data_IF_965680544558
#
_entry.id   IF_965680544558
#
_cell.length_a   1.000
_cell.length_b   1.000
_cell.length_c   1.000
_cell.angle_alpha   90.00
_cell.angle_beta   90.00
_cell.angle_gamma   90.00
#
_symmetry.space_group_name_H-M   'P 1'
#
loop_
_entity.id
_entity.type
_entity.pdbx_description
1 polymer ?
#
# COMPACT_ATOMS: atom_id res chain seq x y z
N UNK A 1 14.86 -4.39 -14.55
CA UNK A 1 13.60 -4.25 -14.40
C UNK A 1 13.77 -4.65 -12.53
N UNK A 2 13.58 -5.98 -12.12
CA UNK A 2 13.10 -5.95 -11.16
C UNK A 2 13.99 -5.58 -9.57
N UNK A 3 15.42 -5.09 -10.38
CA UNK A 3 16.28 -4.53 -9.37
C UNK A 3 15.75 -3.07 -9.01
N UNK A 4 15.67 -2.41 -9.69
CA UNK A 4 15.55 -0.94 -10.18
C UNK A 4 14.30 -1.04 -9.07
N UNK A 5 12.93 -1.98 -9.25
CA UNK A 5 11.69 -1.56 -8.75
C UNK A 5 12.01 -2.16 -6.74
N UNK A 6 13.37 -3.29 -6.92
CA UNK A 6 13.49 -3.07 -5.18
C UNK A 6 13.89 -1.69 -4.94
N UNK A 7 15.29 -1.79 -5.76
CA UNK A 7 15.99 0.05 -4.72
C UNK A 7 15.18 1.31 -4.87
N UNK A 8 13.70 1.28 -5.24
CA UNK A 8 12.86 2.05 -5.39
C UNK A 8 11.90 1.82 -4.29
N UNK A 9 11.57 0.72 -4.26
CA UNK A 9 11.09 0.55 -3.10
C UNK A 9 11.88 0.49 -1.67
N UNK A 10 12.96 0.35 -1.13
CA UNK A 10 13.43 0.64 -0.35
C UNK A 10 13.89 1.68 0.19
N UNK A 11 14.60 2.42 -0.96
CA UNK A 11 15.36 3.58 -0.79
C UNK A 11 14.03 4.51 -0.45
N UNK A 12 13.15 4.31 -1.09
CA UNK A 12 11.61 5.37 -1.44
C UNK A 12 11.03 5.49 0.43
N UNK A 13 10.82 4.31 0.51
CA UNK A 13 9.89 4.20 1.96
C UNK A 13 11.22 4.34 2.85
N UNK A 14 12.39 3.77 2.63
CA UNK A 14 13.38 4.53 3.73
C UNK A 14 12.99 5.77 4.04
N UNK A 15 12.90 6.53 2.69
CA UNK A 15 13.91 8.12 2.97
C UNK A 15 12.01 9.06 3.61
N UNK A 16 10.42 8.17 3.14
CA UNK A 16 9.42 8.18 3.90
C UNK A 16 9.72 8.28 5.51
N UNK A 17 10.35 7.01 6.35
CA UNK A 17 10.33 6.76 7.15
C UNK A 17 11.41 8.00 8.17
N UNK A 18 12.10 7.92 7.78
CA UNK A 18 13.44 9.10 7.93
C UNK A 18 12.68 10.09 7.77
N UNK A 19 11.97 10.73 6.68
CA UNK A 19 11.13 12.25 6.65
C UNK A 19 10.07 12.43 8.07
N UNK A 20 9.47 11.29 8.15
CA UNK A 20 8.13 11.53 9.14
C UNK A 20 9.12 10.82 10.53
N UNK A 21 10.04 9.79 10.93
CA UNK A 21 10.73 9.98 12.40
C UNK A 21 11.33 11.66 12.39
N UNK A 22 11.97 12.21 12.04
CA UNK A 22 12.55 13.13 12.13
C UNK A 22 12.15 14.34 11.95
N UNK A 23 11.15 14.94 11.21
CA UNK A 23 10.42 16.59 11.23
C UNK A 23 9.42 16.33 12.48
N UNK A 24 9.63 16.47 13.31
CA UNK A 24 8.49 17.49 14.40
C UNK A 24 7.34 17.78 13.45
N UNK A 25 7.32 18.79 12.57
CA UNK A 25 5.81 19.31 12.01
C UNK A 25 5.42 17.94 11.72
N UNK A 26 6.30 16.95 11.01
CA UNK A 26 5.18 16.07 10.14
C UNK A 26 4.85 14.57 11.46
N UNK A 27 5.06 15.08 12.75
CA UNK A 27 3.88 14.25 13.94
C UNK A 27 3.05 14.50 13.82
N UNK A 28 1.83 14.15 13.20
CA UNK A 28 0.46 13.98 12.96
C UNK A 28 0.29 12.72 13.00
N UNK A 29 -1.41 12.39 13.79
CA UNK A 29 -2.37 11.27 13.48
C UNK A 29 -1.62 10.47 12.36
N UNK A 30 -2.13 11.31 11.12
CA UNK A 30 -2.00 10.54 9.37
C UNK A 30 -0.98 10.24 9.59
N UNK A 31 -0.21 10.77 10.13
CA UNK A 31 1.21 10.68 9.25
C UNK A 31 1.90 9.04 10.38
N UNK A 32 1.61 8.59 11.22
CA UNK A 32 1.50 7.54 11.75
C UNK A 32 1.27 5.78 10.70
N UNK A 33 0.16 6.34 10.18
CA UNK A 33 -0.48 5.22 9.33
C UNK A 33 0.39 5.16 8.06
N UNK A 34 0.87 6.85 7.73
CA UNK A 34 2.07 6.64 6.72
C UNK A 34 3.45 5.97 7.19
N UNK A 35 3.50 6.21 7.52
CA UNK A 35 5.11 5.40 8.51
C UNK A 35 4.97 3.84 8.94
N UNK A 36 3.63 3.76 9.49
CA UNK A 36 3.47 2.12 9.34
C UNK A 36 3.71 1.80 8.30
N UNK A 37 3.09 2.07 7.15
CA UNK A 37 2.69 1.54 6.11
C UNK A 37 3.89 1.24 5.15
N UNK A 38 5.29 2.43 4.90
CA UNK A 38 6.16 2.74 4.64
C UNK A 38 7.32 1.91 5.45
N UNK A 39 7.12 1.32 6.93
CA UNK A 39 7.68 0.51 7.33
C UNK A 39 7.56 -1.26 6.89
N UNK A 40 6.48 -1.47 6.79
CA UNK A 40 6.12 -2.84 6.40
C UNK A 40 6.28 -2.44 4.53
N UNK A 41 5.95 -1.76 3.95
CA UNK A 41 6.77 -1.78 2.31
C UNK A 41 8.35 -1.79 2.23
N UNK A 42 9.03 -1.17 2.83
CA UNK A 42 10.23 -1.06 3.34
C UNK A 42 11.09 -2.36 3.68
N UNK A 43 10.14 -3.42 4.64
CA UNK A 43 10.57 -4.86 4.61
C UNK A 43 10.32 -5.81 3.48
N UNK A 44 8.82 -5.21 2.70
CA UNK A 44 8.58 -6.34 1.76
C UNK A 44 10.13 -5.96 0.87
N UNK A 45 10.52 -4.75 0.61
CA UNK A 45 11.22 -4.38 -0.46
C UNK A 45 12.91 -4.81 -0.08
N UNK A 46 13.44 -4.97 1.44
CA UNK A 46 14.56 -5.64 1.92
C UNK A 46 14.33 -6.60 1.56
N UNK A 47 13.39 -7.89 2.37
CA UNK A 47 13.58 -8.97 2.63
C UNK A 47 13.10 -9.91 1.71
N UNK A 48 11.68 -9.66 1.36
CA UNK A 48 10.92 -10.61 0.83
C UNK A 48 11.15 -10.21 -1.04
N UNK A 49 11.63 -9.02 -1.81
CA UNK A 49 11.64 -9.01 -2.99
C UNK A 49 12.66 -9.93 -3.65
N UNK A 50 13.57 -9.20 -2.55
CA UNK A 50 15.16 -9.90 -2.91
C UNK A 50 15.10 -11.96 -3.12
N UNK A 51 14.69 -12.06 -2.02
CA UNK A 51 14.19 -13.69 -1.66
C UNK A 51 13.13 -14.26 -2.56
N UNK A 52 12.13 -13.66 -3.46
CA UNK A 52 11.61 -13.83 -4.26
C UNK A 52 12.13 -13.99 -5.92
N UNK A 53 13.04 -12.85 -5.89
CA UNK A 53 13.78 -12.92 -7.18
C UNK A 53 14.42 -14.15 -7.34
N UNK A 54 15.48 -14.73 -6.33
CA UNK A 54 15.95 -15.99 -6.75
C UNK A 54 15.39 -17.08 -7.55
N UNK A 55 13.97 -16.98 -7.18
CA UNK A 55 13.00 -17.98 -8.15
C UNK A 55 12.90 -17.70 -9.61
N UNK A 56 13.27 -16.34 -9.64
CA UNK A 56 13.48 -16.42 -11.91
C UNK A 56 14.75 -16.64 -12.14
N UNK A 57 15.69 -16.78 -11.40
CA UNK A 57 17.17 -16.89 -11.56
C UNK A 57 17.07 -18.66 -11.18
N UNK A 58 17.15 -19.12 -10.63
CA UNK A 58 17.26 -20.18 -10.15
C UNK A 58 16.00 -21.34 -10.07
N UNK A 59 16.05 -22.29 -11.03
CA UNK A 59 14.51 -23.10 -11.31
C UNK A 59 14.15 -23.98 -10.02
N UNK A 60 15.53 -23.75 -8.96
CA UNK A 60 14.96 -24.60 -7.33
C UNK A 60 15.40 -24.22 -6.25
N UNK A 61 14.50 -24.31 -5.22
CA UNK A 61 14.62 -23.93 -4.15
C UNK A 61 15.67 -24.70 -2.85
N UNK A 62 17.12 -24.07 -2.80
CA UNK A 62 17.58 -24.68 -2.28
C UNK A 62 17.71 -24.74 -0.61
N UNK A 63 17.09 -23.75 -0.08
CA UNK A 63 17.09 -23.62 1.18
C UNK A 63 16.47 -23.93 2.49
N UNK A 64 15.47 -25.12 1.65
CA UNK A 64 14.75 -26.18 2.57
C UNK A 64 13.09 -25.73 2.84
N UNK A 65 12.66 -26.50 3.49
CA UNK A 65 11.12 -26.39 3.28
C UNK A 65 10.77 -25.54 4.71
N UNK A 66 11.80 -25.23 5.64
CA UNK A 66 11.26 -23.95 6.87
C UNK A 66 11.63 -22.67 6.65
N UNK A 67 12.69 -22.56 5.97
CA UNK A 67 12.63 -21.30 5.30
C UNK A 67 11.74 -20.72 4.31
N UNK A 68 11.19 -21.74 3.19
CA UNK A 68 10.63 -21.51 2.23
C UNK A 68 8.79 -20.87 2.88
N UNK A 69 8.61 -21.73 4.38
CA UNK A 69 7.67 -21.59 4.63
C UNK A 69 7.55 -20.26 5.78
N UNK A 70 8.65 -20.15 6.28
CA UNK A 70 8.90 -18.69 6.96
C UNK A 70 9.06 -17.38 5.83
N UNK A 71 9.65 -17.85 4.62
CA UNK A 71 9.06 -16.36 3.74
C UNK A 71 8.17 -16.38 3.50
N UNK A 72 7.11 -17.66 3.10
CA UNK A 72 5.77 -17.38 2.65
C UNK A 72 5.01 -16.38 3.38
N UNK A 73 4.83 -17.58 5.05
CA UNK A 73 4.54 -16.72 5.74
C UNK A 73 4.70 -14.82 6.20
N UNK A 74 6.02 -14.52 6.14
CA UNK A 74 6.89 -12.98 6.22
C UNK A 74 6.04 -12.12 4.68
N UNK A 75 6.13 -12.60 3.70
CA UNK A 75 5.24 -12.16 2.30
C UNK A 75 3.99 -11.78 3.22
N UNK A 76 3.21 -12.88 2.94
CA UNK A 76 1.92 -12.70 3.10
C UNK A 76 1.25 -11.79 4.04
N UNK A 77 2.49 -11.74 5.69
CA UNK A 77 1.74 -11.11 6.63
C UNK A 77 2.22 -9.39 6.11
N UNK A 78 3.31 -8.79 6.07
CA UNK A 78 3.83 -7.95 5.51
C UNK A 78 2.89 -7.18 4.46
N UNK A 79 2.25 -8.18 3.31
CA UNK A 79 1.78 -7.29 2.32
C UNK A 79 0.24 -7.20 3.07
N UNK A 80 -0.22 -8.63 4.07
CA UNK A 80 -1.38 -7.72 4.17
C UNK A 80 -1.35 -6.50 5.79
N UNK A 81 -0.14 -6.62 6.00
CA UNK A 81 -0.52 -5.11 6.99
C UNK A 81 -0.15 -3.87 6.04
N UNK A 82 0.57 -3.62 4.99
CA UNK A 82 0.89 -2.83 3.86
C UNK A 82 -1.00 -2.85 3.35
N UNK A 83 -1.60 -3.36 2.84
CA UNK A 83 -3.53 -3.28 2.22
C UNK A 83 -4.23 -3.02 3.92
N UNK A 84 -3.72 -3.28 4.37
CA UNK A 84 -4.87 -2.76 5.88
C UNK A 84 -4.41 -1.36 6.31
N UNK A 85 -3.53 -1.33 6.02
CA UNK A 85 -2.79 0.34 6.62
C UNK A 85 -3.33 1.28 4.99
N UNK A 86 -3.28 0.73 3.47
CA UNK A 86 -4.15 1.25 2.79
C UNK A 86 -5.44 1.43 3.58
N UNK A 87 -6.15 0.21 3.82
CA UNK A 87 -7.32 0.73 3.87
C UNK A 87 -7.94 1.89 5.38
N UNK A 88 -7.11 1.95 6.33
CA UNK A 88 -7.17 2.72 7.40
C UNK A 88 -7.01 4.21 6.73
N UNK A 89 -5.99 4.33 5.77
CA UNK A 89 -5.41 5.61 5.36
C UNK A 89 -7.09 6.12 4.87
N UNK A 90 -7.57 5.41 3.85
CA UNK A 90 -8.98 5.97 3.02
C UNK A 90 -9.97 6.14 4.03
N UNK A 91 -9.92 5.49 5.57
CA UNK A 91 -10.71 5.67 6.52
C UNK A 91 -10.61 6.83 6.85
N UNK A 92 -9.60 6.96 7.55
CA UNK A 92 -8.65 8.67 7.91
C UNK A 92 -9.26 9.71 6.77
N UNK A 93 -8.72 9.40 5.57
CA UNK A 93 -9.14 10.39 4.22
C UNK A 93 -10.72 10.23 4.42
N UNK A 94 -11.75 9.93 4.69
CA UNK A 94 -13.05 9.61 4.32
C UNK A 94 -13.28 10.97 5.71
N UNK A 95 -13.15 10.57 7.01
CA UNK A 95 -13.38 11.33 7.95
C UNK A 95 -12.79 13.22 7.86
N UNK A 96 -11.48 13.11 7.38
CA UNK A 96 -10.58 13.87 6.82
C UNK A 96 -12.15 15.46 5.95
N UNK A 97 -12.25 14.91 5.08
CA UNK A 97 -13.04 15.14 4.13
C UNK A 97 -14.87 15.03 3.95
N UNK A 98 -15.59 14.03 4.44
CA UNK A 98 -16.66 13.79 4.65
C UNK A 98 -17.14 14.47 6.13
N UNK A 99 -16.13 14.49 6.82
CA UNK A 99 -16.65 15.01 8.53
C UNK A 99 -15.99 16.05 8.90
N UNK A 100 -15.59 17.13 8.46
CA UNK A 100 -14.16 18.03 8.89
C UNK A 100 -14.46 18.13 10.28
N UNK A 101 -15.57 18.53 10.78
CA UNK A 101 -15.67 19.45 12.19
C UNK A 101 -15.88 18.45 13.27
N UNK A 102 -15.36 16.79 13.13
CA UNK A 102 -15.60 15.65 14.13
C UNK A 102 -14.33 15.04 13.92
N UNK A 103 -13.53 15.39 12.77
CA UNK A 103 -12.02 14.95 12.38
C UNK A 103 -11.52 14.94 13.33
N UNK A 104 -11.05 16.06 14.16
CA UNK A 104 -10.09 16.45 15.58
C UNK A 104 -10.28 15.33 16.53
N UNK A 105 -12.04 15.33 16.90
CA UNK A 105 -12.41 14.48 17.98
C UNK A 105 -12.22 12.72 17.53
N UNK A 106 -12.84 12.61 16.60
CA UNK A 106 -12.95 11.19 16.16
C UNK A 106 -11.45 10.61 15.98
N UNK A 107 -10.29 11.10 15.40
CA UNK A 107 -9.01 10.94 14.89
C UNK A 107 -8.20 11.28 15.36
N UNK A 108 -7.17 10.88 16.12
CA UNK A 108 -6.20 10.94 17.34
C UNK A 108 -5.46 9.93 17.41
N UNK A 109 -3.94 10.40 17.96
CA UNK A 109 -2.93 9.23 18.14
C UNK A 109 -3.47 8.50 18.77
N UNK A 110 -4.42 7.94 19.88
CA UNK A 110 -4.82 6.83 20.50
C UNK A 110 -5.27 5.67 19.37
N UNK A 111 -6.40 6.32 18.47
CA UNK A 111 -7.21 5.81 17.63
C UNK A 111 -6.09 5.27 16.49
N UNK A 112 -5.03 5.96 16.07
CA UNK A 112 -4.20 5.88 14.87
C UNK A 112 -3.27 4.50 15.51
N UNK A 113 -2.84 4.55 16.40
CA UNK A 113 -1.84 3.71 17.38
C UNK A 113 -2.93 1.93 17.62
N UNK A 114 -3.69 2.14 17.58
CA UNK A 114 -5.02 1.09 17.74
C UNK A 114 -4.71 0.35 16.58
N UNK A 115 -5.24 1.26 15.12
CA UNK A 115 -4.77 0.82 13.97
C UNK A 115 -3.84 -0.28 13.19
N UNK A 116 -2.84 0.65 13.81
CA UNK A 116 -1.64 -0.22 13.72
C UNK A 116 -1.32 -1.26 14.30
N UNK A 117 -2.00 -0.69 15.53
CA UNK A 117 -1.43 -2.27 16.55
C UNK A 117 -2.38 -3.64 16.03
N UNK A 118 -3.45 -3.08 15.42
CA UNK A 118 -4.67 -4.04 14.63
C UNK A 118 -4.32 -4.53 13.28
N UNK A 119 -3.43 -4.10 12.77
CA UNK A 119 -2.57 -4.54 11.56
C UNK A 119 -1.52 -5.35 11.73
N UNK A 120 -0.40 -4.82 12.59
CA UNK A 120 0.48 -5.85 12.80
C UNK A 120 -0.20 -7.21 13.89
N UNK A 121 -1.16 -6.94 14.15
CA UNK A 121 -1.40 -8.31 15.50
C UNK A 121 -2.08 -8.92 15.01
N UNK A 122 -3.72 -8.71 13.74
CA UNK A 122 -4.78 -9.39 13.87
C UNK A 122 -4.07 -10.57 12.14
N UNK A 123 -2.91 -9.89 11.54
CA UNK A 123 -2.68 -10.95 10.46
C UNK A 123 -1.82 -12.25 10.93
N UNK A 124 -0.99 -11.47 11.47
CA UNK A 124 0.53 -12.49 11.55
C UNK A 124 -0.75 -14.78 12.06
N UNK A 125 -1.66 -14.14 13.05
CA UNK A 125 -1.69 -15.57 13.73
C UNK A 125 -2.93 -15.84 12.84
N UNK A 126 -3.62 -14.82 11.60
CA UNK A 126 -4.65 -15.23 10.66
C UNK A 126 -3.77 -16.08 9.97
N UNK A 127 -2.61 -15.62 9.25
CA UNK A 127 -1.85 -16.37 8.48
C UNK A 127 -0.75 -17.44 8.85
N UNK A 128 -0.66 -17.20 10.53
CA UNK A 128 -0.36 -18.61 11.09
C UNK A 128 -1.51 -19.70 10.72
N UNK A 129 -2.26 -20.07 11.11
CA UNK A 129 -3.67 -20.48 10.77
C UNK A 129 -3.95 -20.86 9.79
N UNK A 130 -4.00 -20.47 8.87
CA UNK A 130 -4.25 -20.43 7.28
C UNK A 130 -3.02 -21.67 6.83
N UNK A 131 -1.64 -21.17 7.07
CA UNK A 131 -0.86 -22.17 7.10
C UNK A 131 -0.62 -23.57 7.76
N UNK A 132 -1.38 -23.19 8.72
CA UNK A 132 -1.56 -25.12 9.32
C UNK A 132 -2.60 -25.62 9.17
N UNK A 133 -4.12 -24.76 8.88
CA UNK A 133 -5.45 -25.69 8.40
C UNK A 133 -5.58 -25.68 7.27
N UNK A 134 -5.29 -25.45 6.32
CA UNK A 134 -4.41 -25.20 4.55
C UNK A 134 -5.02 -26.83 4.22
N UNK A 135 -4.11 -27.85 5.72
CA UNK A 135 -4.20 -29.13 5.00
C UNK A 135 -2.83 -29.61 3.89
N UNK A 136 -1.45 -28.74 4.37
CA UNK A 136 -0.22 -29.44 3.45
C UNK A 136 0.41 -30.43 4.21
N UNK A 137 -0.61 -31.34 4.79
CA UNK A 137 0.45 -32.32 5.17
C UNK A 137 0.21 -33.73 4.27
N UNK A 138 -0.68 -33.38 3.81
CA UNK A 138 -0.95 -34.66 1.90
C UNK A 138 -0.80 -34.23 0.72
N UNK A 139 0.95 -33.90 0.78
CA UNK A 139 1.23 -33.54 -0.45
C UNK A 139 2.03 -34.99 -1.03
N UNK A 140 2.23 -35.69 -2.15
CA UNK A 140 2.20 -36.82 -2.64
C UNK A 140 3.76 -36.24 -2.88
N UNK A 141 4.54 -37.45 -1.51
CA UNK A 141 6.16 -37.30 -2.65
C UNK A 141 6.38 -37.89 -3.76
N UNK A 142 6.24 -37.21 -4.57
CA UNK A 142 6.19 -37.33 -6.32
C UNK A 142 7.58 -36.80 -6.52
N UNK A 143 8.63 -37.56 -6.76
CA UNK A 143 10.00 -37.61 -7.45
C UNK A 143 10.60 -36.40 -8.36
N UNK A 144 10.23 -35.74 -7.89
CA UNK A 144 10.62 -33.73 -8.90
C UNK A 144 11.70 -33.92 -8.94
N UNK A 145 12.20 -33.31 -10.03
CA UNK A 145 13.71 -33.30 -10.49
C UNK A 145 14.59 -32.21 -9.68
N UNK A 146 13.90 -31.67 -8.94
CA UNK A 146 14.57 -30.76 -7.89
C UNK A 146 14.05 -31.28 -6.11
N UNK A 147 15.36 -31.22 -5.34
CA UNK A 147 15.50 -31.60 -3.98
C UNK A 147 14.60 -30.72 -3.23
N UNK A 148 13.98 -29.49 -3.88
CA UNK A 148 13.24 -28.27 -3.07
C UNK A 148 12.69 -27.79 -4.04
N UNK A 149 10.52 -27.91 -3.82
CA UNK A 149 9.91 -27.04 -4.48
C UNK A 149 9.63 -26.21 -3.33
N UNK A 150 9.00 -24.68 -3.68
CA UNK A 150 8.68 -23.88 -2.48
C UNK A 150 7.46 -23.00 -3.26
N UNK A 151 6.41 -23.93 -2.83
CA UNK A 151 5.30 -23.57 -3.48
C UNK A 151 3.86 -23.49 -2.38
N UNK A 152 3.37 -22.21 -2.31
CA UNK A 152 2.14 -22.28 -1.78
C UNK A 152 0.69 -23.32 -2.00
N UNK A 153 0.63 -24.18 -1.80
CA UNK A 153 -0.61 -25.11 -1.97
C UNK A 153 -1.23 -24.55 -1.23
N UNK A 154 -2.64 -24.38 -1.73
CA UNK A 154 -3.97 -23.85 -0.65
C UNK A 154 -5.22 -24.98 -1.35
N UNK A 155 -6.17 -25.34 -0.35
CA UNK A 155 -7.42 -26.20 -0.85
C UNK A 155 -7.92 -24.87 -1.87
N UNK A 156 -8.94 -25.31 -2.62
CA UNK A 156 -10.06 -24.43 -3.24
C UNK A 156 -10.63 -23.55 -2.10
N UNK A 157 -11.25 -24.28 -0.99
CA UNK A 157 -12.15 -22.97 -0.03
C UNK A 157 -10.78 -22.42 0.79
N UNK A 158 -9.93 -22.90 1.12
CA UNK A 158 -9.03 -21.38 1.27
C UNK A 158 -8.63 -20.31 0.95
N UNK A 159 -8.66 -21.16 -0.67
CA UNK A 159 -8.29 -19.71 -1.59
C UNK A 159 -9.37 -19.09 -1.82
N UNK A 160 -10.08 -19.37 -1.36
CA UNK A 160 -11.51 -18.38 -2.06
C UNK A 160 -11.83 -17.76 -0.77
N UNK A 161 -11.53 -18.37 0.92
CA UNK A 161 -11.75 -17.38 2.03
C UNK A 161 -10.39 -16.21 2.12
N UNK A 162 -9.34 -16.46 1.48
CA UNK A 162 -8.53 -15.84 1.31
C UNK A 162 -8.29 -14.93 0.57
N UNK A 163 -8.72 -14.64 -0.82
CA UNK A 163 -9.42 -13.63 -1.97
C UNK A 163 -10.19 -12.90 -1.59
N UNK A 164 -11.54 -13.54 -0.41
CA UNK A 164 -12.32 -12.54 0.18
C UNK A 164 -11.74 -11.84 1.15
N UNK A 165 -10.99 -12.40 1.95
CA UNK A 165 -10.66 -11.86 3.33
C UNK A 165 -9.23 -10.56 2.93
N UNK A 166 -8.55 -11.04 1.39
CA UNK A 166 -7.70 -9.97 1.67
C UNK A 166 -7.97 -9.39 0.41
N UNK A 167 -8.49 -9.39 -0.29
CA UNK A 167 -8.68 -8.29 -1.40
C UNK A 167 -10.23 -7.97 -1.68
N UNK A 168 -10.98 -9.01 -1.91
CA UNK A 168 -12.41 -8.21 -1.71
C UNK A 168 -12.73 -7.38 -0.88
N UNK A 169 -12.79 -7.72 0.36
CA UNK A 169 -13.42 -7.13 1.26
C UNK A 169 -12.68 -5.80 1.60
N UNK A 170 -11.37 -5.50 1.55
CA UNK A 170 -10.41 -4.06 1.49
C UNK A 170 -11.05 -3.35 0.30
N UNK A 171 -10.86 -4.22 -0.95
CA UNK A 171 -11.30 -3.19 -1.80
C UNK A 171 -12.40 -2.56 -2.06
N UNK A 172 -13.48 -3.65 -1.42
CA UNK A 172 -14.77 -3.05 -1.50
C UNK A 172 -15.22 -1.58 -0.99
N UNK A 173 -14.67 -1.56 0.88
CA UNK A 173 -14.25 -1.01 1.56
C UNK A 173 -13.47 0.76 0.74
N UNK A 174 -12.61 0.42 0.29
CA UNK A 174 -11.42 1.42 0.10
C UNK A 174 -12.12 2.17 -1.23
N UNK A 175 -13.03 1.38 -2.45
CA UNK A 175 -13.41 1.64 -3.40
C UNK A 175 -14.74 3.08 -3.03
N UNK A 176 -15.68 2.14 -2.13
CA UNK A 176 -16.72 2.70 -1.73
C UNK A 176 -16.31 4.20 -0.72
N UNK A 177 -15.25 3.89 0.26
CA UNK A 177 -14.93 4.95 0.32
C UNK A 177 -14.45 6.04 0.10
N UNK A 178 -13.94 5.73 -1.31
CA UNK A 178 -13.20 6.97 -2.44
C UNK A 178 -14.13 7.42 -3.34
N UNK A 179 -15.03 6.40 -3.44
CA UNK A 179 -16.51 7.14 -4.55
C UNK A 179 -16.98 7.88 -3.41
N UNK A 180 -17.13 7.83 -1.92
CA UNK A 180 -17.90 8.75 -1.01
C UNK A 180 -17.04 10.00 -1.09
N UNK A 181 -15.86 10.10 -0.85
CA UNK A 181 -14.70 11.50 -0.65
C UNK A 181 -15.10 11.76 -1.74
N UNK A 182 -14.87 11.51 -3.02
CA UNK A 182 -14.86 12.05 -4.62
C UNK A 182 -16.08 12.43 -5.22
N UNK A 183 -17.64 12.41 -4.25
CA UNK A 183 -18.92 12.59 -4.12
C UNK A 183 -18.15 14.08 -3.13
N UNK A 184 -17.99 14.25 -2.21
CA UNK A 184 -18.34 15.06 -1.14
C UNK A 184 -17.08 15.78 -1.64
N UNK A 185 -16.11 15.72 -2.36
CA UNK A 185 -15.37 16.89 -2.60
C UNK A 185 -15.88 17.53 -4.02
N UNK A 186 -15.95 16.78 -4.65
CA UNK A 186 -16.74 17.72 -5.99
C UNK A 186 -17.91 18.33 -5.32
N UNK A 187 -18.82 17.91 -4.58
CA UNK A 187 -19.94 18.78 -4.34
C UNK A 187 -19.55 20.05 -3.48
N UNK A 188 -18.42 19.85 -2.79
CA UNK A 188 -18.04 21.15 -1.63
C UNK A 188 -17.25 22.28 -3.19
N UNK A 189 -16.78 21.44 -3.92
CA UNK A 189 -16.10 22.12 -5.14
C UNK A 189 -17.29 23.32 -5.96
N UNK A 190 -17.99 22.37 -6.07
CA UNK A 190 -18.90 23.59 -6.71
C UNK A 190 -19.94 24.34 -5.91
N UNK A 191 -20.40 23.92 -4.81
CA UNK A 191 -20.86 24.83 -4.08
C UNK A 191 -19.58 26.58 -3.69
N UNK A 192 -18.09 26.53 -4.07
CA UNK A 192 -16.81 27.04 -3.25
C UNK A 192 -17.15 27.77 -4.73
N UNK A 193 -17.16 27.33 -5.85
CA UNK A 193 -17.31 27.98 -7.39
C UNK A 193 -18.29 28.63 -7.41
N UNK A 194 -19.61 28.43 -6.85
CA UNK A 194 -21.02 28.95 -7.35
C UNK A 194 -20.96 30.68 -6.72
N UNK A 195 -20.63 30.19 -5.05
CA UNK A 195 -19.87 31.47 -4.28
C UNK A 195 -19.48 32.14 -5.06
N UNK A 196 -18.17 31.69 -5.06
CA UNK A 196 -16.81 32.49 -6.00
C UNK A 196 -17.73 33.20 -7.55
N UNK A 197 -18.09 32.82 -7.90
CA UNK A 197 -18.69 33.66 -9.17
C UNK A 197 -19.33 34.42 -8.77
N UNK A 198 -20.62 34.19 -7.65
CA UNK A 198 -21.26 35.14 -7.15
C UNK A 198 -21.07 36.44 -7.04
N UNK A 199 -19.91 36.19 -5.65
CA UNK A 199 -18.50 37.02 -5.29
C UNK A 199 -18.00 38.32 -6.90
N UNK A 200 -17.53 37.51 -7.18
CA UNK A 200 -16.98 37.81 -8.74
C UNK A 200 -17.62 38.73 -9.63
N UNK A 201 -19.44 38.12 -9.73
CA UNK A 201 -20.29 38.90 -10.52
C UNK A 201 -20.75 40.11 -9.76
N UNK A 202 -20.46 40.51 -8.77
CA UNK A 202 -20.91 41.90 -8.54
C UNK A 202 -19.70 43.02 -8.24
N UNK A 203 -17.94 42.13 -8.78
CA UNK A 203 -17.09 42.72 -8.90
C UNK A 203 -17.00 43.67 -10.70
N UNK A 204 -16.84 44.08 -10.92
CA UNK A 204 -16.88 43.99 -12.58
C UNK A 204 -15.63 44.12 -12.94
N UNK A 205 -14.45 43.39 -12.26
CA UNK A 205 -13.34 43.47 -13.07
C UNK A 205 -12.61 42.05 -12.70
N UNK A 206 -12.63 41.02 -13.89
CA UNK A 206 -11.62 40.76 -14.23
C UNK A 206 -11.53 39.23 -13.80
N UNK A 207 -11.23 38.30 -15.19
CA UNK A 207 -10.74 37.00 -15.32
C UNK A 207 -11.47 35.38 -14.89
N UNK A 208 -11.48 34.98 -16.13
CA UNK A 208 -12.04 33.66 -16.02
C UNK A 208 -10.68 32.29 -15.22
N UNK A 209 -11.41 32.27 -14.04
CA UNK A 209 -10.05 31.56 -12.96
C UNK A 209 -10.43 30.30 -13.47
N UNK A 210 -9.33 29.44 -13.93
CA UNK A 210 -9.01 28.04 -14.52
C UNK A 210 -9.90 27.28 -13.39
N UNK A 211 -10.40 26.33 -14.16
CA UNK A 211 -11.72 24.87 -13.01
C UNK A 211 -9.87 24.02 -13.08
N UNK A 212 -8.97 24.51 -12.88
CA UNK A 212 -8.00 23.22 -13.00
C UNK A 212 -7.53 22.58 -11.92
N UNK A 213 -7.93 23.61 -10.78
CA UNK A 213 -6.88 23.28 -9.37
C UNK A 213 -8.57 22.04 -8.87
N UNK A 214 -9.58 21.76 -9.14
CA UNK A 214 -10.59 20.81 -9.01
C UNK A 214 -10.21 19.64 -9.77
N UNK A 215 -9.73 19.47 -10.80
CA UNK A 215 -9.01 18.38 -10.97
C UNK A 215 -8.26 17.60 -10.56
N UNK A 216 -7.09 18.01 -10.04
CA UNK A 216 -6.02 18.00 -9.32
C UNK A 216 -6.51 17.08 -8.27
N UNK A 217 -7.52 16.98 -7.06
CA UNK A 217 -7.39 16.47 -6.26
C UNK A 217 -8.59 14.81 -6.48
N UNK A 218 -9.85 14.44 -7.21
CA UNK A 218 -9.87 13.50 -8.12
C UNK A 218 -8.83 13.33 -8.89
N UNK A 219 -8.37 13.47 -9.30
CA UNK A 219 -6.82 12.75 -10.26
C UNK A 219 -6.33 11.96 -9.04
N UNK A 220 -5.39 12.26 -7.90
CA UNK A 220 -5.31 11.73 -6.49
C UNK A 220 -5.79 10.16 -5.89
N UNK A 221 -6.90 10.83 -5.52
CA UNK A 221 -7.74 9.58 -5.63
C UNK A 221 -7.72 8.00 -6.60
N UNK A 222 -8.17 8.90 -7.53
CA UNK A 222 -8.30 7.80 -8.74
C UNK A 222 -7.01 6.63 -8.85
N UNK A 223 -6.15 7.39 -9.05
CA UNK A 223 -4.01 7.22 -9.25
C UNK A 223 -4.11 5.99 -8.08
N UNK A 224 -4.70 6.35 -6.53
CA UNK A 224 -4.50 5.55 -5.54
C UNK A 224 -5.43 4.05 -6.17
N UNK A 225 -6.25 4.31 -6.24
CA UNK A 225 -7.21 3.32 -6.64
C UNK A 225 -6.85 2.37 -7.86
N UNK A 226 -6.63 2.79 -8.81
CA UNK A 226 -6.20 2.54 -10.11
C UNK A 226 -4.85 1.68 -9.96
N UNK A 227 -3.84 2.41 -9.12
CA UNK A 227 -2.20 1.16 -8.45
C UNK A 227 -2.92 0.48 -8.09
N UNK A 228 -4.05 0.17 -6.73
CA UNK A 228 -4.25 -0.95 -6.73
C UNK A 228 -4.48 -1.97 -7.12
N UNK A 229 -5.48 -1.65 -7.46
CA UNK A 229 -6.19 -2.45 -8.91
C UNK A 229 -5.60 -3.18 -9.86
N UNK A 230 -4.63 -2.37 -10.33
CA UNK A 230 -3.49 -2.84 -11.26
C UNK A 230 -2.43 -3.91 -10.69
N UNK A 231 -2.16 -3.89 -9.57
CA UNK A 231 -0.99 -4.45 -8.71
C UNK A 231 -1.68 -5.78 -8.92
N UNK A 232 -2.91 -6.30 -8.21
CA UNK A 232 -3.27 -7.08 -7.48
C UNK A 232 -4.14 -8.08 -8.17
N UNK A 233 -5.20 -7.50 -9.27
CA UNK A 233 -6.43 -8.04 -9.61
C UNK A 233 -5.63 -9.26 -10.46
N UNK A 234 -4.52 -8.82 -11.84
CA UNK A 234 -3.86 -9.94 -12.73
C UNK A 234 -3.31 -10.99 -11.87
N UNK A 235 -3.29 -11.04 -10.49
CA UNK A 235 -2.46 -12.04 -9.47
C UNK A 235 -3.58 -13.46 -9.01
N UNK A 236 -4.44 -12.48 -8.77
CA UNK A 236 -5.84 -12.90 -7.85
C UNK A 236 -6.72 -13.67 -9.31
N UNK A 237 -6.59 -13.16 -10.29
CA UNK A 237 -7.13 -13.68 -11.55
C UNK A 237 -6.65 -14.94 -11.82
N UNK A 238 -4.87 -15.02 -12.16
CA UNK A 238 -4.62 -16.23 -12.71
C UNK A 238 -4.42 -17.06 -11.90
N UNK A 239 -4.59 -17.15 -9.86
CA UNK A 239 -4.83 -18.06 -9.01
C UNK A 239 -5.73 -18.50 -8.83
N UNK A 240 -7.03 -17.98 -9.74
CA UNK A 240 -7.68 -18.56 -9.63
C UNK A 240 -8.49 -19.46 -10.80
N UNK A 241 -7.88 -19.11 -11.64
CA UNK A 241 -7.89 -19.89 -12.87
C UNK A 241 -6.67 -20.99 -13.15
N UNK A 242 -5.99 -21.14 -12.53
CA UNK A 242 -4.86 -22.28 -12.22
C UNK A 242 -5.49 -23.29 -11.58
N UNK A 243 -6.64 -23.36 -11.29
CA UNK A 243 -7.51 -24.79 -11.21
C UNK A 243 -8.37 -25.42 -12.80
N UNK A 244 -8.01 -24.40 -13.57
CA UNK A 244 -8.87 -25.24 -15.13
C UNK A 244 -7.52 -25.03 -16.05
N UNK A 245 -6.72 -24.55 -15.99
CA UNK A 245 -5.66 -24.09 -16.92
C UNK A 245 -3.89 -24.17 -16.27
N UNK A 246 -3.54 -25.03 -16.42
CA UNK A 246 -1.98 -25.26 -16.04
C UNK A 246 -0.95 -24.49 -16.84
N UNK A 247 -1.35 -22.91 -16.10
CA UNK A 247 -0.71 -22.02 -16.32
C UNK A 247 1.22 -22.54 -16.02
N UNK A 248 1.71 -21.16 -16.60
CA UNK A 248 3.00 -21.52 -16.47
C UNK A 248 3.54 -21.25 -15.30
N UNK A 249 4.26 -21.49 -14.37
CA UNK A 249 5.00 -21.24 -12.90
C UNK A 249 5.66 -19.66 -13.02
N UNK A 250 6.14 -19.22 -14.30
CA UNK A 250 7.39 -18.10 -15.23
C UNK A 250 5.91 -16.87 -15.11
N UNK A 251 4.88 -17.61 -15.31
CA UNK A 251 3.67 -16.20 -15.33
C UNK A 251 3.20 -15.93 -14.18
N UNK A 252 2.70 -16.93 -13.23
CA UNK A 252 2.54 -16.78 -11.88
C UNK A 252 2.94 -15.83 -10.82
N UNK A 253 5.11 -16.38 -10.59
CA UNK A 253 5.65 -15.76 -10.74
C UNK A 253 5.65 -14.15 -10.72
N UNK A 254 5.81 -13.70 -11.94
CA UNK A 254 5.64 -12.32 -12.63
C UNK A 254 4.41 -11.76 -12.22
N UNK A 255 3.52 -12.24 -11.97
CA UNK A 255 2.16 -11.50 -11.64
C UNK A 255 2.46 -11.37 -10.19
N UNK A 256 3.12 -12.39 -9.34
CA UNK A 256 3.40 -11.91 -7.83
C UNK A 256 4.11 -10.55 -7.63
N UNK A 257 4.98 -10.37 -8.74
CA UNK A 257 6.13 -9.40 -8.69
C UNK A 257 5.42 -8.08 -8.83
N UNK A 258 3.72 -8.68 -9.66
CA UNK A 258 2.87 -7.22 -9.95
C UNK A 258 2.96 -6.90 -8.99
N UNK A 259 2.16 -7.50 -8.00
CA UNK A 259 1.83 -6.95 -6.54
C UNK A 259 2.26 -6.60 -5.79
N UNK A 260 4.13 -6.98 -5.63
CA UNK A 260 5.01 -5.50 -4.89
C UNK A 260 5.18 -4.62 -5.70
N UNK A 261 4.78 -4.15 -6.89
CA UNK A 261 5.03 -2.79 -7.61
C UNK A 261 3.87 -2.41 -6.51
N UNK A 262 2.82 -2.09 -5.88
CA UNK A 262 2.02 -1.74 -5.10
C UNK A 262 2.64 -0.85 -3.91
N UNK A 263 3.70 -1.54 -3.24
CA UNK A 263 4.67 -0.97 -1.92
C UNK A 263 5.93 -0.12 -2.67
N UNK A 264 5.87 -0.07 -4.26
CA UNK A 264 7.23 0.48 -5.34
C UNK A 264 6.60 1.61 -5.08
N UNK A 265 5.00 2.18 -5.48
CA UNK A 265 4.50 2.91 -6.03
C UNK A 265 3.78 3.76 -4.76
N UNK A 266 4.26 3.50 -4.07
CA UNK A 266 4.05 4.89 -2.56
C UNK A 266 4.57 5.69 -2.30
N UNK A 267 5.97 5.64 -2.59
CA UNK A 267 7.01 6.82 -2.83
C UNK A 267 6.47 7.89 -3.88
N UNK A 268 6.50 7.26 -5.21
CA UNK A 268 6.03 7.85 -5.96
C UNK A 268 5.14 9.26 -6.36
N UNK A 269 3.58 8.64 -5.20
CA UNK A 269 2.44 9.25 -4.76
C UNK A 269 3.06 9.49 -4.14
N UNK A 270 3.62 9.95 -2.63
CA UNK A 270 4.07 10.95 -1.88
C UNK A 270 4.54 11.69 -2.41
N UNK A 271 5.57 11.68 -3.64
CA UNK A 271 6.08 12.69 -4.48
C UNK A 271 5.24 13.77 -5.26
N UNK A 272 4.42 12.84 -5.73
CA UNK A 272 3.68 13.61 -6.63
C UNK A 272 2.53 14.61 -5.78
N UNK A 273 1.94 14.30 -4.44
CA UNK A 273 0.86 14.61 -3.39
C UNK A 273 1.31 15.27 -2.75
N UNK A 274 2.31 14.97 -1.93
CA UNK A 274 2.85 15.56 -0.89
C UNK A 274 3.98 16.59 -0.75
N UNK A 275 4.24 17.81 -0.88
CA UNK A 275 4.78 19.09 -0.65
C UNK A 275 5.89 19.13 -0.04
N UNK A 276 5.69 18.03 1.36
CA UNK A 276 6.68 17.88 2.37
C UNK A 276 7.27 17.08 1.94
N UNK A 277 7.38 16.00 1.50
CA UNK A 277 7.88 14.94 1.00
C UNK A 277 9.22 15.07 -0.30
N UNK A 278 8.68 16.05 -1.22
CA UNK A 278 10.05 17.00 -2.09
C UNK A 278 10.88 17.34 -1.58
N UNK A 279 10.33 18.77 0.20
CA UNK A 279 11.52 19.29 0.63
C UNK A 279 12.16 18.36 1.47
N UNK A 280 11.78 17.19 2.49
CA UNK A 280 12.39 16.58 3.32
C UNK A 280 13.57 15.61 2.46
N UNK A 281 12.82 15.36 0.86
CA UNK A 281 14.02 14.51 0.05
C UNK A 281 15.36 15.59 -0.52
N UNK A 282 14.97 16.80 -0.59
CA UNK A 282 16.10 17.62 -1.01
C UNK A 282 16.76 17.74 0.33
N UNK A 283 16.03 17.95 1.30
CA UNK A 283 16.96 17.97 2.81
C UNK A 283 17.97 16.66 2.96
N UNK A 284 17.46 15.43 3.09
CA UNK A 284 18.09 14.33 3.08
C UNK A 284 19.21 14.32 1.89
N UNK A 285 19.11 14.56 0.62
CA UNK A 285 19.77 14.31 -0.31
C UNK A 285 21.27 15.51 0.06
N UNK A 286 20.96 16.25 0.19
CA UNK A 286 21.67 17.67 0.80
C UNK A 286 22.36 17.60 1.85
N UNK A 287 22.45 16.66 2.55
CA UNK A 287 22.89 16.41 4.30
C UNK A 287 22.69 17.52 5.33
N UNK A 288 22.03 18.31 4.57
CA UNK A 288 21.00 19.64 5.75
C UNK A 288 20.71 18.44 7.08
N UNK A 289 19.84 17.31 6.57
CA UNK A 289 19.25 16.80 7.83
C UNK A 289 20.21 16.58 9.03
N UNK A 290 21.92 16.63 8.38
CA UNK A 290 22.83 16.17 10.17
C UNK A 290 22.87 17.74 10.91
N UNK A 291 21.97 19.32 10.31
CA UNK A 291 22.14 20.01 11.04
C UNK A 291 21.55 19.99 12.27
N UNK A 292 21.64 20.69 13.70
CA UNK A 292 21.01 20.03 14.91
C UNK A 292 20.06 21.02 15.11
N UNK A 293 19.38 21.73 13.94
CA UNK A 293 18.03 22.70 14.26
C UNK A 293 17.33 22.14 13.35
N UNK A 294 17.69 20.92 12.43
CA UNK A 294 16.72 20.52 11.23
C UNK A 294 15.80 19.75 11.07
N UNK A 295 15.57 19.08 12.17
CA UNK A 295 14.03 18.33 13.22
C UNK A 295 13.05 19.23 12.93
N UNK A 296 13.51 20.47 13.23
CA UNK A 296 12.57 22.02 13.32
C UNK A 296 12.00 22.86 11.56
N UNK A 297 13.14 22.55 10.84
CA UNK A 297 12.57 23.16 10.00
C UNK A 297 11.27 22.50 9.01
N UNK A 298 10.98 23.94 8.69
CA UNK A 298 9.03 23.76 7.81
C UNK A 298 9.30 22.96 6.72
N UNK A 299 9.05 22.21 6.07
CA UNK A 299 8.41 21.43 5.63
C UNK A 299 6.69 21.79 4.49
#
# INVERSE_FOLDING_TARGET
FFISVVMLTVCGNLVVIISISHFKQLHTPTNLLLLSLAVADFLIGLIVMPLAMIRYIETCWYFGRTFCSILKLLDSVLISVSLSNLAFIAIDRYFAVCDPLLYSTKINFKMMRLFILCSWLLFPPYRLALLYFNGNFDGPDTLSICLGQCFFVMSANWRIIDLIVTLILPCSIMIGLYVNIFIVATRQARVISSITQQILSMDKRRNKISKKSERKAAKTLGIVVFVFLFCWVPYYLCVLIEEEMHTSSGVLYFLGFIVYLNSAMNPIIYALFYPWFKKSVKLIITLRICNPDSSLISL
#
